data_IF_523853331511
#
_entry.id   IF_523853331511
#
_cell.length_a   1.000
_cell.length_b   1.000
_cell.length_c   1.000
_cell.angle_alpha   90.00
_cell.angle_beta   90.00
_cell.angle_gamma   90.00
#
_symmetry.space_group_name_H-M   'P 1'
#
loop_
_entity.id
_entity.type
_entity.pdbx_description
1 polymer ?
#
# COMPACT_ATOMS: atom_id res chain seq x y z
N UNK A 1 -8.24 0.86 -5.00
CA UNK A 1 -7.00 0.32 -5.74
C UNK A 1 -6.95 0.41 -6.95
N UNK A 2 -5.90 0.07 -7.54
CA UNK A 2 -5.04 0.63 -8.87
C UNK A 2 -5.60 -0.42 -9.65
N UNK A 3 -5.18 -0.06 -10.97
CA UNK A 3 -5.85 -0.93 -12.24
C UNK A 3 -4.53 -2.03 -12.43
N UNK A 4 -3.97 -2.21 -11.53
CA UNK A 4 -3.28 -3.41 -11.91
C UNK A 4 -4.00 -4.78 -12.47
N UNK A 5 -3.17 -5.66 -13.31
CA UNK A 5 -4.26 -6.97 -13.83
C UNK A 5 -4.89 -7.87 -12.78
N UNK A 6 -3.85 -7.89 -11.58
CA UNK A 6 -3.97 -8.55 -10.18
C UNK A 6 -5.67 -8.16 -9.74
N UNK A 7 -6.04 -7.06 -9.99
CA UNK A 7 -7.21 -6.39 -9.41
C UNK A 7 -8.30 -6.15 -9.96
N UNK A 8 -8.06 -6.96 -11.53
CA UNK A 8 -8.93 -6.83 -12.48
C UNK A 8 -9.32 -8.67 -12.89
N UNK A 9 -8.40 -9.76 -12.19
CA UNK A 9 -8.55 -10.81 -12.68
C UNK A 9 -9.93 -11.40 -12.00
N UNK A 10 -10.60 -12.70 -13.11
CA UNK A 10 -11.57 -13.15 -13.08
C UNK A 10 -12.00 -14.16 -11.19
N UNK A 11 -10.86 -14.27 -10.65
CA UNK A 11 -10.77 -14.92 -9.17
C UNK A 11 -10.95 -13.74 -8.62
N UNK A 12 -10.07 -12.79 -8.63
CA UNK A 12 -10.81 -11.32 -7.81
C UNK A 12 -11.90 -10.92 -8.12
N UNK A 13 -12.47 -11.04 -8.93
CA UNK A 13 -13.96 -10.46 -9.35
C UNK A 13 -14.79 -11.42 -8.30
N UNK A 14 -15.04 -12.80 -8.65
CA UNK A 14 -15.68 -13.92 -7.66
C UNK A 14 -15.88 -13.41 -6.48
N UNK A 15 -14.04 -13.73 -5.75
CA UNK A 15 -13.91 -13.38 -4.63
C UNK A 15 -14.72 -11.82 -4.07
N UNK A 16 -14.34 -10.72 -4.52
CA UNK A 16 -14.98 -9.26 -4.56
C UNK A 16 -16.95 -9.50 -4.34
N UNK A 17 -17.25 -10.24 -5.48
CA UNK A 17 -18.83 -10.14 -5.76
C UNK A 17 -19.47 -11.20 -4.63
N UNK A 18 -18.82 -12.58 -3.83
CA UNK A 18 -19.48 -12.88 -2.78
C UNK A 18 -19.13 -12.31 -1.26
N UNK A 19 -18.53 -11.17 -1.25
CA UNK A 19 -17.69 -10.64 -0.34
C UNK A 19 -18.53 -9.13 0.37
N UNK A 20 -19.38 -8.87 -1.02
CA UNK A 20 -20.10 -7.48 -0.80
C UNK A 20 -19.16 -6.28 -0.88
N UNK A 21 -18.30 -6.11 -1.32
CA UNK A 21 -17.57 -5.00 -1.31
C UNK A 21 -17.60 -4.19 -2.09
N UNK A 22 -17.30 -3.45 -2.37
CA UNK A 22 -17.50 -2.37 -3.87
C UNK A 22 -15.93 -1.42 -3.51
N UNK A 23 -15.39 -1.92 -4.84
CA UNK A 23 -14.05 -1.12 -4.91
C UNK A 23 -13.76 -0.20 -5.96
N UNK A 24 -13.32 1.49 -5.36
CA UNK A 24 -13.06 2.25 -6.22
C UNK A 24 -11.88 1.86 -6.94
N UNK A 25 -11.97 2.67 -8.00
CA UNK A 25 -10.69 2.70 -9.40
C UNK A 25 -10.77 3.81 -9.95
N UNK A 26 -9.28 4.41 -9.69
CA UNK A 26 -9.21 5.56 -10.14
C UNK A 26 -8.95 5.41 -11.74
N UNK A 27 -8.83 6.40 -12.16
CA UNK A 27 -8.67 6.76 -13.69
C UNK A 27 -6.89 6.27 -14.13
N UNK A 28 -6.65 5.72 -15.07
CA UNK A 28 -5.05 5.37 -15.58
C UNK A 28 -4.33 5.88 -15.06
N UNK A 29 -3.00 5.99 -14.56
CA UNK A 29 -1.67 6.78 -14.36
C UNK A 29 -1.99 7.71 -14.01
N UNK A 30 -3.44 7.67 -12.67
CA UNK A 30 -3.42 8.70 -12.07
C UNK A 30 -3.29 8.34 -10.19
N UNK A 31 -1.92 8.44 -9.69
CA UNK A 31 -1.64 8.37 -8.27
C UNK A 31 -2.14 8.95 -7.28
N UNK A 32 -2.54 10.47 -7.13
CA UNK A 32 -2.70 11.66 -6.96
C UNK A 32 -4.10 11.19 -5.68
N UNK A 33 -5.22 10.36 -6.57
CA UNK A 33 -6.21 9.68 -5.88
C UNK A 33 -6.41 8.78 -5.17
N UNK A 34 -5.20 8.02 -4.92
CA UNK A 34 -5.07 7.30 -4.54
C UNK A 34 -4.05 7.24 -2.65
N UNK A 35 -4.99 7.31 -1.90
CA UNK A 35 -4.65 7.27 -0.37
C UNK A 35 -3.19 6.88 0.02
N UNK A 36 -3.17 5.49 -0.57
CA UNK A 36 -2.00 4.91 -0.13
C UNK A 36 -0.50 5.34 -0.53
N UNK A 37 -0.75 6.01 -1.88
CA UNK A 37 0.22 6.83 -2.33
C UNK A 37 0.90 8.27 -1.28
N UNK A 38 0.18 8.97 -0.50
CA UNK A 38 0.05 9.84 0.14
C UNK A 38 0.54 8.54 1.62
N UNK A 39 0.21 7.81 1.84
CA UNK A 39 0.74 6.65 3.26
C UNK A 39 2.27 6.68 3.04
N UNK A 40 2.77 5.96 2.01
CA UNK A 40 4.08 5.63 1.37
C UNK A 40 4.91 6.76 1.65
N UNK A 41 4.65 8.32 1.15
CA UNK A 41 5.30 9.16 1.15
C UNK A 41 5.46 9.95 2.46
N UNK A 42 4.51 9.49 3.28
CA UNK A 42 4.97 10.06 4.90
C UNK A 42 5.45 8.76 5.50
N UNK A 43 4.92 7.71 5.23
CA UNK A 43 5.74 6.14 6.15
C UNK A 43 7.76 6.22 5.58
N UNK A 44 7.71 6.83 4.47
CA UNK A 44 9.30 6.43 3.87
C UNK A 44 9.84 7.89 4.15
N UNK A 45 8.81 8.94 4.61
CA UNK A 45 10.26 10.07 5.13
C UNK A 45 10.06 9.84 6.54
N UNK A 46 9.36 9.18 7.33
CA UNK A 46 9.69 8.96 8.85
C UNK A 46 10.79 7.51 9.22
N UNK A 47 11.08 6.86 8.12
CA UNK A 47 12.21 5.70 8.02
C UNK A 47 13.08 6.32 8.06
N UNK A 48 14.13 5.57 8.95
CA UNK A 48 15.71 6.00 9.39
C UNK A 48 16.22 5.65 8.18
N UNK A 49 17.34 6.39 7.15
CA UNK A 49 18.23 6.05 6.15
C UNK A 49 19.55 5.48 6.67
N UNK A 50 19.91 5.46 8.41
CA UNK A 50 20.68 4.84 8.15
C UNK A 50 21.01 3.67 7.69
N UNK A 51 22.53 2.71 7.81
CA UNK A 51 22.46 1.15 7.89
C UNK A 51 21.79 0.35 8.93
N UNK A 52 21.21 -0.68 9.07
CA UNK A 52 20.81 -1.19 9.82
C UNK A 52 21.69 -1.79 11.15
N UNK A 53 21.16 -1.96 12.24
CA UNK A 53 22.10 -1.95 13.47
C UNK A 53 21.33 -3.92 13.23
N UNK A 54 22.71 -4.36 14.09
CA UNK A 54 23.08 -5.66 13.99
C UNK A 54 21.19 -6.42 14.23
N UNK A 55 20.37 -6.10 14.90
CA UNK A 55 19.24 -6.29 15.49
C UNK A 55 17.93 -6.08 14.85
N UNK A 56 18.46 -4.48 13.83
CA UNK A 56 17.05 -4.03 12.85
C UNK A 56 16.44 -4.35 11.70
N UNK A 57 15.52 -4.98 11.30
CA UNK A 57 14.61 -5.05 10.59
C UNK A 57 14.43 -4.02 9.64
N UNK A 58 13.83 -4.03 8.20
CA UNK A 58 12.57 -3.84 7.40
C UNK A 58 11.55 -3.05 8.28
N UNK A 59 11.17 -4.20 8.61
CA UNK A 59 9.49 -4.63 9.48
C UNK A 59 9.74 -4.19 10.34
N UNK A 60 10.48 -3.95 11.79
CA UNK A 60 10.82 -3.20 12.97
C UNK A 60 10.65 -1.61 12.58
N UNK A 61 11.47 -1.35 11.31
CA UNK A 61 12.05 0.41 11.42
C UNK A 61 10.52 0.67 10.37
N UNK A 62 9.77 0.05 10.07
CA UNK A 62 8.24 0.54 8.97
C UNK A 62 7.92 0.61 10.37
N UNK A 63 7.43 -0.21 11.53
CA UNK A 63 7.04 -0.44 12.46
C UNK A 63 6.53 0.68 13.52
N UNK A 64 7.90 0.98 13.47
CA UNK A 64 8.10 2.57 14.25
C UNK A 64 7.92 3.77 13.60
N UNK A 65 8.59 3.83 12.31
CA UNK A 65 8.15 4.76 11.71
C UNK A 65 6.79 5.24 11.51
N UNK A 66 5.54 4.33 10.99
CA UNK A 66 4.10 4.29 11.07
C UNK A 66 3.70 4.70 12.30
N UNK A 67 4.34 4.23 13.32
CA UNK A 67 3.82 4.49 14.89
C UNK A 67 4.44 6.04 15.78
N UNK A 68 4.97 6.73 14.90
CA UNK A 68 5.69 8.19 15.31
C UNK A 68 4.95 9.06 14.76
#
# INVERSE_FOLDING_TARGET
MDNAPIHTSTVFNIFRNNSGYRCGYPPPYCPEPNPIEQFWSVAKSKMKRQRYLQQETLTTRFHEACNK
#
